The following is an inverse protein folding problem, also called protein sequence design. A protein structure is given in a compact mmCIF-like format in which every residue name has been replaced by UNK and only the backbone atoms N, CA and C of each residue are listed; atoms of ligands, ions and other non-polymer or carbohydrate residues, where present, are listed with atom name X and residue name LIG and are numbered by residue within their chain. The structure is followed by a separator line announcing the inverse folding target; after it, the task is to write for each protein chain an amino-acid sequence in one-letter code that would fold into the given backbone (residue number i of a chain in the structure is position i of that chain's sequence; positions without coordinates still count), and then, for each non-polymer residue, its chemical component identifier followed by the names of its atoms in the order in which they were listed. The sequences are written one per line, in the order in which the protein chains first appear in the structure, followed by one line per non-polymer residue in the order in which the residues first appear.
data_IF_963767665786
#
_entry.id   IF_963767665786
#
_cell.length_a   1.000
_cell.length_b   1.000
_cell.length_c   1.000
_cell.angle_alpha   90.00
_cell.angle_beta   90.00
_cell.angle_gamma   90.00
#
_symmetry.space_group_name_H-M   'P 1'
#
loop_
_entity.id
_entity.type
_entity.pdbx_description
1 polymer ?
#
# COMPACT_ATOMS: atom_id res chain seq x y z
N UNK A 1 -67.99 -20.65 9.84
CA UNK A 1 -66.66 -20.34 10.63
C UNK A 1 -65.39 -21.31 10.58
N UNK A 2 -64.86 -21.29 9.81
CA UNK A 2 -64.00 -22.30 9.40
C UNK A 2 -63.45 -22.44 8.23
N UNK A 3 -62.51 -22.52 7.99
CA UNK A 3 -61.60 -23.12 6.51
C UNK A 3 -61.18 -22.46 5.37
N UNK A 4 -60.90 -21.32 5.49
CA UNK A 4 -60.15 -20.08 4.41
C UNK A 4 -58.72 -19.67 5.41
N UNK A 5 -58.52 -20.17 5.99
CA UNK A 5 -57.09 -19.88 6.89
C UNK A 5 -55.99 -21.13 6.60
N UNK A 6 -56.69 -22.37 6.15
CA UNK A 6 -55.59 -23.28 6.38
C UNK A 6 -54.63 -23.31 4.74
N UNK A 7 -55.95 -23.32 3.50
CA UNK A 7 -55.27 -23.29 2.38
C UNK A 7 -54.75 -22.25 1.43
N UNK A 8 -54.65 -20.86 2.31
CA UNK A 8 -53.58 -20.26 2.10
C UNK A 8 -52.41 -20.34 2.33
N UNK A 9 -52.35 -20.99 3.90
CA UNK A 9 -50.71 -20.65 4.62
C UNK A 9 -50.47 -22.34 3.81
N UNK A 10 -51.31 -23.04 3.20
CA UNK A 10 -50.78 -24.13 3.05
C UNK A 10 -49.83 -23.64 1.32
N UNK A 11 -50.56 -23.19 0.24
CA UNK A 11 -50.70 -22.75 -0.77
C UNK A 11 -48.95 -21.24 -0.44
N UNK A 12 -48.68 -20.77 0.45
CA UNK A 12 -47.89 -20.01 0.66
C UNK A 12 -46.36 -20.67 1.05
N UNK A 13 -46.62 -21.86 1.63
CA UNK A 13 -45.76 -22.36 2.07
C UNK A 13 -45.19 -23.49 0.89
N UNK A 14 -46.00 -24.00 0.09
CA UNK A 14 -45.74 -24.51 -1.00
C UNK A 14 -44.48 -23.85 -2.18
N UNK A 15 -45.39 -22.56 -2.37
CA UNK A 15 -44.64 -21.39 -3.44
C UNK A 15 -43.48 -21.13 -2.44
N UNK A 16 -43.37 -20.67 -1.61
CA UNK A 16 -41.92 -20.79 -0.37
C UNK A 16 -40.99 -21.68 -0.91
N UNK A 17 -41.37 -23.11 -0.95
CA UNK A 17 -40.62 -23.80 -0.84
C UNK A 17 -40.39 -24.16 -2.48
N UNK A 18 -41.13 -24.28 -3.30
CA UNK A 18 -40.77 -24.04 -4.94
C UNK A 18 -40.10 -22.72 -4.82
N UNK A 19 -40.14 -21.56 -4.40
CA UNK A 19 -38.93 -20.48 -4.44
C UNK A 19 -37.67 -20.79 -4.07
N UNK A 20 -37.76 -21.59 -2.63
CA UNK A 20 -36.29 -21.36 -2.22
C UNK A 20 -35.49 -22.78 -2.76
N UNK A 21 -36.61 -24.63 -3.62
CA UNK A 21 -36.15 -25.22 -4.23
C UNK A 21 -35.73 -25.06 -5.76
N UNK A 22 -36.54 -23.84 -6.35
CA UNK A 22 -36.21 -23.26 -7.93
C UNK A 22 -34.62 -22.65 -7.39
N UNK A 23 -34.33 -21.90 -6.67
CA UNK A 23 -33.18 -21.04 -6.26
C UNK A 23 -32.49 -22.30 -6.05
N UNK A 24 -32.48 -22.94 -5.42
CA UNK A 24 -31.54 -24.24 -5.42
C UNK A 24 -30.84 -25.29 -5.93
N UNK A 25 -32.29 -25.08 -7.09
CA UNK A 25 -31.50 -26.39 -8.51
C UNK A 25 -30.80 -25.68 -9.34
N UNK A 26 -30.76 -24.32 -9.37
CA UNK A 26 -30.00 -23.52 -9.93
C UNK A 26 -28.46 -23.20 -9.37
N UNK A 27 -28.19 -23.88 -8.19
CA UNK A 27 -27.27 -24.18 -7.62
C UNK A 27 -26.55 -25.41 -7.72
N UNK A 28 -26.49 -26.10 -9.42
CA UNK A 28 -25.12 -26.67 -9.33
C UNK A 28 -23.26 -25.93 -8.90
N UNK A 29 -23.74 -25.76 -7.88
CA UNK A 29 -21.95 -25.06 -7.61
C UNK A 29 -20.92 -26.41 -6.76
N UNK A 30 -20.27 -26.78 -7.42
CA UNK A 30 -19.06 -27.20 -7.08
C UNK A 30 -18.50 -26.23 -5.78
N UNK A 31 -19.45 -27.21 -4.52
CA UNK A 31 -18.19 -26.26 -3.18
C UNK A 31 -16.65 -25.90 -3.22
N UNK A 32 -16.65 -24.45 -3.42
CA UNK A 32 -15.57 -24.30 -3.33
C UNK A 32 -15.17 -24.19 -1.82
N UNK A 33 -14.13 -25.51 -1.37
CA UNK A 33 -13.54 -26.03 -0.69
C UNK A 33 -12.42 -25.08 -0.40
N UNK A 34 -12.69 -24.37 1.03
CA UNK A 34 -11.54 -23.36 1.71
C UNK A 34 -10.99 -24.12 2.72
N UNK A 35 -9.51 -24.73 2.76
CA UNK A 35 -8.27 -25.22 3.37
C UNK A 35 -8.74 -24.57 5.24
N UNK A 36 -8.86 -23.41 5.20
CA UNK A 36 -8.24 -22.69 6.30
C UNK A 36 -10.09 -21.49 6.70
N UNK A 37 -10.66 -21.67 7.98
CA UNK A 37 -11.49 -20.69 8.20
C UNK A 37 -10.67 -20.17 9.54
N UNK A 38 -11.05 -18.80 9.85
CA UNK A 38 -10.64 -17.98 10.68
C UNK A 38 -12.30 -16.52 11.34
N UNK A 39 -12.39 -16.98 12.60
CA UNK A 39 -13.61 -16.42 12.94
C UNK A 39 -13.13 -15.40 13.57
N UNK A 40 -13.24 -14.39 13.97
CA UNK A 40 -13.19 -13.02 14.83
C UNK A 40 -14.06 -12.13 15.05
N UNK A 41 -14.23 -11.52 15.59
CA UNK A 41 -15.22 -10.59 16.16
C UNK A 41 -14.78 -8.77 14.72
N UNK A 42 -14.37 -8.79 14.01
CA UNK A 42 -14.22 -8.29 13.35
C UNK A 42 -14.62 -9.06 12.13
N UNK A 43 -14.80 -10.19 12.01
CA UNK A 43 -15.28 -11.29 10.47
C UNK A 43 -14.36 -12.32 10.26
N UNK A 44 -14.97 -13.32 9.24
CA UNK A 44 -14.34 -14.33 9.01
C UNK A 44 -13.97 -14.39 7.81
N UNK A 45 -12.68 -14.96 7.91
CA UNK A 45 -11.65 -14.70 6.89
C UNK A 45 -11.85 -16.09 6.29
N UNK A 46 -12.16 -16.60 4.97
CA UNK A 46 -11.50 -17.91 4.32
C UNK A 46 -10.29 -17.84 3.40
N UNK A 47 -9.74 -18.78 3.07
CA UNK A 47 -8.62 -18.84 2.60
C UNK A 47 -8.02 -20.35 2.41
N UNK A 48 -7.70 -20.24 1.05
CA UNK A 48 -6.58 -22.03 1.01
C UNK A 48 -5.31 -20.95 0.88
N UNK A 49 -4.80 -20.56 0.58
CA UNK A 49 -3.31 -19.56 0.72
C UNK A 49 -2.96 -20.30 2.35
N UNK A 50 -1.49 -20.12 2.80
CA UNK A 50 -1.44 -20.57 4.31
C UNK A 50 -1.59 -19.63 5.43
N UNK A 51 -2.20 -19.89 6.72
CA UNK A 51 -2.58 -19.95 7.42
C UNK A 51 -2.22 -19.03 8.11
N UNK A 52 -0.85 -18.68 8.16
CA UNK A 52 0.09 -17.08 8.76
C UNK A 52 -0.07 -16.40 7.76
N UNK A 53 -0.90 -16.20 6.49
CA UNK A 53 -0.79 -15.01 5.81
C UNK A 53 -1.95 -14.99 6.38
N UNK A 54 -3.33 -15.39 6.31
CA UNK A 54 -4.50 -14.97 6.62
C UNK A 54 -4.57 -14.40 7.71
N UNK A 55 -3.54 -14.54 8.89
CA UNK A 55 -3.69 -14.13 10.41
C UNK A 55 -3.53 -12.77 10.46
N UNK A 56 -2.69 -12.75 9.27
CA UNK A 56 -1.94 -11.00 9.22
C UNK A 56 -3.05 -10.05 8.60
N UNK A 57 -4.04 -10.59 7.96
CA UNK A 57 -4.67 -10.16 7.07
C UNK A 57 -6.16 -10.18 8.72
N UNK A 58 -6.10 -10.97 9.57
CA UNK A 58 -6.98 -11.06 10.62
C UNK A 58 -6.83 -10.03 11.31
N UNK A 59 -5.60 -9.75 11.85
CA UNK A 59 -5.04 -8.51 12.52
C UNK A 59 -5.81 -7.15 11.95
N UNK A 60 -5.30 -6.90 10.80
CA UNK A 60 -5.22 -5.62 9.90
C UNK A 60 -6.76 -5.76 9.71
N UNK A 61 -7.54 -6.59 9.65
CA UNK A 61 -9.16 -6.17 9.23
C UNK A 61 -9.87 -5.59 10.67
N UNK A 62 -9.39 -5.91 12.30
CA UNK A 62 -9.52 -4.97 12.96
C UNK A 62 -9.51 -3.77 13.05
N UNK A 63 -8.34 -3.76 12.56
CA UNK A 63 -8.01 -2.32 12.52
C UNK A 63 -8.05 -1.25 11.32
N UNK A 64 -8.50 -1.91 10.58
CA UNK A 64 -9.09 -1.27 9.42
C UNK A 64 -10.36 -0.94 9.62
N UNK A 65 -11.28 -1.77 9.99
CA UNK A 65 -13.23 -1.01 10.29
C UNK A 65 -12.90 -0.95 11.68
N UNK A 66 -11.94 -0.79 12.50
CA UNK A 66 -12.29 0.52 13.38
C UNK A 66 -11.38 1.91 12.87
N UNK A 67 -10.39 1.76 12.21
CA UNK A 67 -10.07 3.42 11.46
C UNK A 67 -11.52 3.83 10.39
N UNK A 68 -12.34 2.88 9.68
CA UNK A 68 -12.86 3.29 8.93
C UNK A 68 -14.55 3.55 9.91
N UNK A 69 -14.71 3.15 10.85
CA UNK A 69 -15.83 3.73 11.95
C UNK A 69 -15.43 5.01 12.53
N UNK A 70 -14.04 5.36 12.83
CA UNK A 70 -13.78 6.52 13.76
C UNK A 70 -14.00 7.29 12.24
N UNK A 71 -13.43 7.34 11.15
CA UNK A 71 -13.25 8.22 9.99
C UNK A 71 -14.74 8.67 9.46
N UNK A 72 -15.51 7.22 9.47
CA UNK A 72 -16.65 7.59 9.01
C UNK A 72 -18.03 7.16 10.08
N UNK A 73 -18.23 7.95 11.17
CA UNK A 73 -18.99 7.13 12.36
C UNK A 73 -20.43 7.72 11.86
N UNK A 74 -20.81 7.88 10.79
CA UNK A 74 -22.33 8.05 10.47
C UNK A 74 -22.66 7.11 9.40
N UNK A 75 -22.24 6.81 8.45
CA UNK A 75 -21.76 6.25 7.60
C UNK A 75 -21.55 4.68 8.13
N UNK A 76 -20.76 4.13 8.94
CA UNK A 76 -20.71 3.48 9.46
C UNK A 76 -21.73 2.88 10.82
N UNK A 77 -22.65 3.05 10.99
CA UNK A 77 -23.29 3.02 12.53
C UNK A 77 -24.26 1.23 11.90
N UNK A 78 -24.63 1.25 10.68
CA UNK A 78 -25.04 -0.18 10.47
C UNK A 78 -24.46 -0.94 9.64
N UNK A 79 -22.85 -0.67 9.77
CA UNK A 79 -22.37 -1.69 8.59
C UNK A 79 -22.15 -2.87 9.72
N UNK A 80 -22.56 -4.31 8.70
CA UNK A 80 -22.60 -5.57 9.80
C UNK A 80 -21.43 -6.04 9.33
N UNK A 81 -20.75 -7.33 9.79
CA UNK A 81 -19.55 -8.19 9.96
C UNK A 81 -19.60 -8.41 8.18
N UNK A 82 -17.78 -8.17 7.78
CA UNK A 82 -17.83 -8.88 6.27
C UNK A 82 -17.11 -9.87 6.48
N UNK A 83 -17.60 -10.94 5.54
CA UNK A 83 -17.19 -11.82 5.20
C UNK A 83 -15.75 -12.29 4.06
N UNK A 84 -14.23 -11.82 4.74
CA UNK A 84 -13.30 -11.86 3.67
C UNK A 84 -12.62 -13.54 3.01
N UNK A 85 -13.00 -13.35 1.57
CA UNK A 85 -12.24 -14.49 0.38
C UNK A 85 -10.78 -13.83 0.20
N UNK A 86 -9.97 -14.46 0.51
CA UNK A 86 -8.48 -14.62 0.49
C UNK A 86 -8.49 -15.63 -0.81
N UNK A 87 -8.39 -14.82 -2.29
CA UNK A 87 -8.05 -16.40 -3.31
C UNK A 87 -6.56 -16.59 -3.48
N UNK A 88 -6.14 -17.77 -3.92
CA UNK A 88 -4.97 -17.93 -4.18
C UNK A 88 -4.95 -18.25 -5.75
N UNK A 89 -3.13 -17.63 -6.20
CA UNK A 89 -2.86 -17.88 -7.91
C UNK A 89 -3.89 -18.86 -8.62
N UNK A 90 -4.49 -18.38 -9.60
CA UNK A 90 -5.67 -19.00 -10.74
C UNK A 90 -5.23 -20.96 -10.40
N UNK A 91 -5.98 -21.64 -10.08
CA UNK A 91 -6.19 -22.92 -9.96
C UNK A 91 -6.30 -23.33 -11.51
N UNK A 92 -7.30 -22.30 -12.22
CA UNK A 92 -7.80 -22.35 -13.51
C UNK A 92 -7.48 -21.89 -14.73
N UNK A 93 -5.72 -22.07 -15.09
CA UNK A 93 -5.15 -21.92 -16.15
C UNK A 93 -6.15 -22.18 -17.24
N UNK A 94 -6.84 -22.38 -17.95
CA UNK A 94 -8.05 -23.07 -18.91
C UNK A 94 -9.32 -22.30 -19.05
N UNK A 95 -9.32 -21.62 -18.01
CA UNK A 95 -10.98 -20.73 -18.52
C UNK A 95 -10.35 -20.10 -19.64
N UNK A 96 -11.41 -19.82 -20.62
CA UNK A 96 -11.44 -18.63 -22.05
C UNK A 96 -11.75 -17.60 -21.56
N UNK A 97 -10.36 -16.91 -21.81
CA UNK A 97 -11.05 -15.40 -21.54
C UNK A 97 -12.12 -14.71 -22.35
N UNK A 98 -13.16 -14.42 -22.10
CA UNK A 98 -14.09 -13.61 -22.68
C UNK A 98 -13.40 -11.79 -22.52
N UNK A 99 -13.61 -11.10 -24.18
CA UNK A 99 -13.59 -9.79 -24.14
C UNK A 99 -14.44 -9.32 -23.51
N UNK A 100 -15.50 -9.51 -22.29
CA UNK A 100 -16.58 -8.76 -21.81
C UNK A 100 -16.09 -9.09 -20.24
N UNK A 101 -15.31 -9.60 -20.03
CA UNK A 101 -15.24 -10.32 -18.07
C UNK A 101 -14.46 -8.84 -17.91
N UNK A 102 -14.53 -8.09 -17.01
CA UNK A 102 -14.17 -6.82 -16.35
C UNK A 102 -12.54 -8.06 -15.19
N UNK A 103 -11.72 -7.68 -15.28
CA UNK A 103 -10.53 -8.20 -14.57
C UNK A 103 -10.23 -7.35 -13.54
N UNK A 104 -10.46 -7.85 -12.25
CA UNK A 104 -10.06 -6.84 -10.88
C UNK A 104 -9.53 -7.99 -9.88
N UNK A 105 -8.44 -7.15 -9.43
CA UNK A 105 -7.52 -7.72 -8.23
C UNK A 105 -8.39 -8.10 -7.11
N UNK A 106 -9.83 -7.21 -6.46
CA UNK A 106 -10.58 -7.85 -5.87
C UNK A 106 -11.88 -7.41 -6.44
N UNK A 107 -12.75 -7.75 -5.56
CA UNK A 107 -14.14 -7.24 -5.27
C UNK A 107 -14.92 -7.68 -4.21
N UNK A 108 -16.04 -6.55 -4.14
CA UNK A 108 -17.05 -6.60 -2.91
C UNK A 108 -18.73 -7.29 -3.96
N UNK A 109 -19.15 -8.20 -2.93
CA UNK A 109 -20.69 -8.41 -2.94
C UNK A 109 -21.54 -7.76 -1.84
N UNK A 110 -22.59 -6.82 -2.03
CA UNK A 110 -23.08 -5.82 -1.21
C UNK A 110 -24.10 -7.23 -0.89
N UNK A 111 -24.56 -8.06 -1.47
CA UNK A 111 -26.05 -8.89 -1.20
C UNK A 111 -25.43 -10.06 -0.03
N UNK A 112 -24.01 -10.21 -0.48
CA UNK A 112 -24.08 -11.44 0.64
C UNK A 112 -22.36 -10.64 1.57
N UNK A 113 -22.68 -9.59 1.80
CA UNK A 113 -21.43 -8.59 2.64
C UNK A 113 -19.94 -9.45 2.56
N UNK A 114 -19.44 -9.88 1.38
CA UNK A 114 -17.99 -10.52 0.80
C UNK A 114 -17.86 -9.54 0.46
N UNK A 115 -16.12 -9.74 0.77
CA UNK A 115 -15.25 -9.16 -0.20
C UNK A 115 -13.83 -10.22 -0.37
N UNK A 116 -13.82 -10.41 -1.96
CA UNK A 116 -12.80 -11.57 -1.96
C UNK A 116 -11.49 -10.79 -2.70
N UNK A 117 -10.43 -10.98 -2.85
CA UNK A 117 -9.48 -10.47 -3.30
C UNK A 117 -7.66 -11.59 -3.55
N UNK A 118 -6.78 -11.33 -4.39
CA UNK A 118 -5.68 -12.00 -4.58
C UNK A 118 -4.74 -11.28 -3.97
N UNK A 119 -4.41 -11.73 -2.41
CA UNK A 119 -2.72 -11.44 -2.04
C UNK A 119 -1.53 -11.03 -3.00
N UNK A 120 -0.68 -9.82 -3.45
CA UNK A 120 0.40 -9.98 -4.72
C UNK A 120 0.92 -11.12 -4.15
N UNK A 121 1.82 -11.91 -4.43
CA UNK A 121 2.39 -12.91 -4.27
C UNK A 121 4.09 -12.28 -3.31
N UNK A 122 4.36 -13.41 -2.30
CA UNK A 122 5.46 -12.78 -1.22
C UNK A 122 6.75 -12.82 -2.56
N UNK A 123 6.97 -12.70 -2.94
CA UNK A 123 8.34 -13.11 -4.54
C UNK A 123 7.71 -11.81 -5.00
N UNK A 124 6.68 -11.58 -5.73
CA UNK A 124 6.36 -10.14 -6.78
C UNK A 124 6.79 -9.11 -5.29
N UNK A 125 6.27 -9.07 -4.02
CA UNK A 125 6.53 -8.62 -3.49
C UNK A 125 7.78 -8.02 -2.80
N UNK A 126 8.53 -9.44 -2.19
CA UNK A 126 10.16 -9.08 -2.52
C UNK A 126 10.94 -9.01 -3.34
N UNK A 127 9.89 -8.66 -5.11
CA UNK A 127 10.97 -8.20 -6.22
C UNK A 127 10.34 -6.88 -6.11
N UNK A 128 9.37 -5.82 -5.79
CA UNK A 128 8.75 -4.84 -6.16
C UNK A 128 9.00 -3.90 -4.92
N UNK A 129 8.55 -5.00 -3.35
CA UNK A 129 8.72 -3.97 -2.07
C UNK A 129 10.37 -3.77 -1.79
N UNK A 130 10.57 -2.22 -2.33
CA UNK A 130 11.70 -1.48 -1.82
C UNK A 130 10.87 -0.75 -0.59
N UNK A 131 9.92 -1.56 -0.38
CA UNK A 131 9.12 -0.78 0.91
C UNK A 131 8.94 -1.49 2.22
N UNK A 132 8.89 -0.76 3.55
CA UNK A 132 8.89 -1.00 4.47
C UNK A 132 7.46 -1.55 5.33
N UNK A 133 6.27 -0.81 4.47
CA UNK A 133 4.93 -1.38 4.61
C UNK A 133 4.21 -1.86 3.31
N UNK A 134 3.44 -3.18 3.12
CA UNK A 134 3.01 -3.94 2.20
C UNK A 134 2.24 -3.04 1.29
N UNK A 135 1.97 -3.33 -0.15
CA UNK A 135 0.83 -3.20 -0.64
C UNK A 135 -0.14 -4.03 -0.07
N UNK A 136 0.38 -5.40 0.48
CA UNK A 136 -1.23 -6.21 0.81
C UNK A 136 -2.24 -5.68 1.03
N UNK A 137 -2.15 -4.78 1.86
CA UNK A 137 -3.70 -4.20 2.69
C UNK A 137 -4.68 -3.29 1.95
N UNK A 138 -3.96 -2.40 0.55
CA UNK A 138 -4.52 -1.87 -0.10
C UNK A 138 -6.26 -2.23 -0.85
N UNK A 139 -5.90 -3.68 -1.38
CA UNK A 139 -6.94 -4.07 -1.86
C UNK A 139 -7.93 -4.21 -1.31
N UNK A 140 -7.68 -4.82 0.24
CA UNK A 140 -8.83 -5.20 0.99
C UNK A 140 -9.28 -4.05 1.59
N UNK A 141 -8.72 -2.95 1.76
CA UNK A 141 -8.82 -1.60 2.85
C UNK A 141 -9.89 -0.86 1.45
N UNK A 142 -9.27 -0.60 0.09
CA UNK A 142 -10.43 -0.30 -0.62
C UNK A 142 -12.08 -1.14 -0.52
N UNK A 143 -11.97 -2.47 -0.64
CA UNK A 143 -13.48 -3.43 -1.05
C UNK A 143 -14.24 -3.25 0.08
N UNK A 144 -13.40 -3.37 1.56
CA UNK A 144 -13.86 -3.00 2.86
C UNK A 144 -14.32 -1.68 3.14
N UNK A 145 -14.09 -0.46 2.17
CA UNK A 145 -14.86 0.60 1.94
C UNK A 145 -15.86 0.73 1.10
N UNK A 146 -15.95 0.24 0.27
CA UNK A 146 -17.18 0.01 -0.18
C UNK A 146 -18.40 -1.09 0.15
N UNK A 147 -17.90 -1.97 1.37
CA UNK A 147 -18.62 -2.35 2.17
C UNK A 147 -19.12 -1.47 3.37
N UNK A 148 -18.33 -0.57 3.87
CA UNK A 148 -18.83 0.35 4.74
C UNK A 148 -19.26 1.63 4.25
N UNK A 149 -19.83 1.97 2.44
CA UNK A 149 -20.11 3.09 1.64
C UNK A 149 -21.33 2.58 0.99
N UNK A 150 -21.63 1.15 1.21
CA UNK A 150 -22.57 0.62 0.21
C UNK A 150 -24.05 0.92 0.22
N UNK A 151 -24.22 1.80 2.20
CA UNK A 151 -25.74 1.28 2.14
C UNK A 151 -26.06 3.13 1.62
N UNK A 152 -25.11 4.33 1.35
CA UNK A 152 -25.24 5.08 1.65
C UNK A 152 -25.95 5.54 -0.13
N UNK A 153 -26.94 6.52 0.02
CA UNK A 153 -27.96 7.12 -1.44
C UNK A 153 -27.02 7.60 -2.27
N UNK A 154 -26.15 8.90 -1.85
CA UNK A 154 -25.81 9.65 -2.18
C UNK A 154 -24.55 9.30 -3.72
N UNK A 155 -24.04 7.51 -3.09
CA UNK A 155 -22.88 7.03 -3.94
C UNK A 155 -23.36 6.12 -4.92
N UNK A 156 -24.90 6.18 -5.02
CA UNK A 156 -25.30 4.82 -5.41
C UNK A 156 -25.29 5.03 -7.07
N UNK A 157 -24.97 4.51 -7.74
CA UNK A 157 -25.25 4.61 -9.37
C UNK A 157 -23.83 5.64 -9.74
N UNK A 158 -22.97 6.24 -8.94
CA UNK A 158 -22.31 6.70 -9.34
C UNK A 158 -20.66 6.21 -8.93
N UNK A 159 -20.51 5.77 -10.10
CA UNK A 159 -19.58 4.72 -10.39
C UNK A 159 -17.74 5.42 -10.10
N UNK A 160 -17.46 6.59 -10.36
CA UNK A 160 -16.46 7.48 -10.22
C UNK A 160 -16.18 7.59 -8.48
N UNK A 161 -17.63 8.45 -8.29
CA UNK A 161 -17.83 8.61 -6.75
C UNK A 161 -17.26 7.19 -5.79
N UNK A 162 -18.09 6.55 -6.02
CA UNK A 162 -18.21 4.86 -5.02
C UNK A 162 -15.96 4.75 -5.53
N UNK A 163 -15.90 4.45 -6.58
CA UNK A 163 -13.91 4.35 -6.91
C UNK A 163 -13.47 5.10 -5.86
N UNK A 164 -13.63 6.34 -6.27
CA UNK A 164 -13.20 7.64 -5.56
C UNK A 164 -13.14 7.14 -3.93
N UNK A 165 -14.03 6.77 -3.31
CA UNK A 165 -14.48 6.81 -1.76
C UNK A 165 -13.14 5.71 -1.10
N UNK A 166 -13.12 4.68 -2.07
CA UNK A 166 -12.49 3.71 -1.95
C UNK A 166 -10.98 3.72 -1.83
N UNK A 167 -10.60 4.51 -2.97
CA UNK A 167 -8.78 5.21 -3.28
C UNK A 167 -8.44 5.79 -2.17
N UNK A 168 -9.74 6.62 -1.41
CA UNK A 168 -9.39 7.32 -0.15
C UNK A 168 -9.06 6.58 0.57
N UNK A 169 -9.24 5.87 0.97
CA UNK A 169 -8.82 4.82 2.11
C UNK A 169 -8.39 4.08 1.86
N UNK A 170 -7.80 3.35 0.91
CA UNK A 170 -6.82 2.18 0.34
C UNK A 170 -5.41 2.70 0.57
N UNK A 171 -4.94 3.59 0.91
CA UNK A 171 -3.01 4.04 1.00
C UNK A 171 -3.25 4.57 3.02
N UNK A 172 -4.39 3.72 3.85
CA UNK A 172 -4.70 4.41 5.26
C UNK A 172 -3.10 3.67 5.60
N UNK A 173 -2.38 3.97 6.10
CA UNK A 173 -1.23 3.12 7.08
C UNK A 173 -1.36 3.08 8.35
N UNK A 174 -0.95 2.16 9.26
CA UNK A 174 -0.36 1.87 10.51
C UNK A 174 0.41 3.24 11.30
N UNK A 175 -0.17 4.24 11.48
CA UNK A 175 0.53 5.24 12.40
C UNK A 175 1.44 4.96 13.72
N UNK A 176 2.29 5.81 14.51
CA UNK A 176 2.59 5.80 15.85
C UNK A 176 1.83 5.02 16.43
N UNK A 177 1.10 4.30 17.37
CA UNK A 177 0.67 3.79 18.55
C UNK A 177 -0.22 3.04 17.74
N UNK A 178 -0.14 2.34 16.62
CA UNK A 178 -1.29 1.54 15.97
C UNK A 178 -2.40 2.51 15.50
N UNK A 179 -2.25 3.89 15.05
CA UNK A 179 -3.32 4.64 14.82
C UNK A 179 -3.58 4.50 13.11
N UNK A 180 -4.60 4.70 13.17
CA UNK A 180 -5.70 4.94 11.39
C UNK A 180 -5.19 6.10 10.87
N UNK A 181 -4.01 6.31 9.98
CA UNK A 181 -3.69 7.04 9.59
C UNK A 181 -3.82 7.25 7.48
N UNK A 182 -4.58 8.70 7.55
CA UNK A 182 -5.14 8.26 6.45
C UNK A 182 -3.66 9.63 5.72
N UNK A 183 -3.37 8.96 4.80
CA UNK A 183 -2.12 10.08 4.03
C UNK A 183 -2.51 10.91 3.61
N UNK A 184 -2.33 12.42 3.26
CA UNK A 184 -2.68 13.80 3.02
C UNK A 184 -2.66 13.42 0.97
N UNK A 185 -1.99 12.84 0.75
CA UNK A 185 -2.22 12.39 -0.36
C UNK A 185 -1.82 10.82 -1.37
N UNK A 186 -2.81 10.59 -1.95
CA UNK A 186 -2.24 9.19 -2.92
C UNK A 186 -1.19 9.38 -3.77
N UNK A 187 -0.23 9.37 -3.43
CA UNK A 187 1.06 9.79 -4.60
C UNK A 187 0.71 8.98 -6.04
N UNK A 188 0.37 7.77 -6.01
CA UNK A 188 0.35 6.86 -7.63
C UNK A 188 -0.78 7.76 -8.29
N UNK A 189 -1.81 7.82 -7.88
CA UNK A 189 -3.30 8.51 -8.43
C UNK A 189 -3.25 10.11 -8.47
N UNK A 190 -2.63 10.64 -8.06
CA UNK A 190 -1.81 12.05 -7.73
C UNK A 190 -0.87 12.14 -8.84
N UNK A 191 0.15 11.02 -8.85
CA UNK A 191 1.10 11.30 -10.04
C UNK A 191 0.46 11.08 -11.42
N UNK A 192 -0.43 10.04 -11.64
CA UNK A 192 -0.92 9.55 -12.65
C UNK A 192 -1.66 10.42 -13.34
N UNK A 193 -2.30 11.40 -12.74
CA UNK A 193 -3.92 12.61 -13.15
C UNK A 193 -2.96 13.42 -13.55
N UNK A 194 -1.88 13.88 -12.24
CA UNK A 194 -0.96 15.00 -12.63
C UNK A 194 -0.20 14.73 -14.06
N UNK A 195 -0.25 13.72 -14.43
CA UNK A 195 0.61 13.13 -15.69
C UNK A 195 -0.15 13.41 -17.17
N UNK A 196 -1.44 13.18 -16.34
CA UNK A 196 -2.60 13.04 -17.87
C UNK A 196 -2.95 14.58 -18.38
N UNK A 197 -2.83 15.54 -17.01
CA UNK A 197 -3.24 17.01 -17.29
C UNK A 197 -2.15 17.41 -17.79
N UNK A 198 -0.95 16.96 -17.86
CA UNK A 198 0.36 17.58 -18.67
C UNK A 198 0.52 17.38 -19.91
N UNK A 199 0.15 16.41 -20.00
CA UNK A 199 -0.11 16.12 -21.51
C UNK A 199 -0.84 16.19 -22.38
N UNK A 200 -2.41 16.68 -21.40
CA UNK A 200 -3.72 16.62 -22.66
C UNK A 200 -3.68 18.36 -22.73
N UNK A 201 -3.01 19.15 -21.51
CA UNK A 201 -3.21 20.40 -21.23
C UNK A 201 -4.88 20.60 -20.42
N UNK A 202 -4.97 21.43 -19.79
CA UNK A 202 -6.07 21.75 -19.00
C UNK A 202 -7.62 21.62 -19.21
N UNK A 203 -7.69 22.54 -20.85
CA UNK A 203 -9.32 22.32 -21.49
C UNK A 203 -9.64 20.76 -21.66
N UNK A 204 -8.66 19.89 -22.47
CA UNK A 204 -8.79 18.14 -22.69
C UNK A 204 -9.06 17.56 -21.35
N UNK A 205 -8.21 18.06 -20.63
CA UNK A 205 -8.76 17.30 -19.19
C UNK A 205 -9.66 17.32 -18.40
N UNK A 206 -10.41 18.50 -18.69
CA UNK A 206 -11.35 18.83 -17.97
C UNK A 206 -12.13 17.84 -19.29
N UNK A 207 -12.29 17.83 -20.18
CA UNK A 207 -13.50 16.79 -20.99
C UNK A 207 -13.35 15.44 -20.50
N UNK A 208 -12.11 15.22 -20.33
CA UNK A 208 -11.72 14.08 -19.93
C UNK A 208 -12.40 13.26 -18.34
N UNK A 209 -12.05 14.68 -17.63
CA UNK A 209 -12.85 14.76 -15.79
C UNK A 209 -14.32 14.24 -16.09
N UNK A 210 -14.84 15.34 -17.34
CA UNK A 210 -16.57 15.37 -17.62
C UNK A 210 -16.92 13.93 -18.30
N UNK A 211 -16.34 13.10 -18.87
CA UNK A 211 -16.45 12.04 -19.42
C UNK A 211 -16.25 10.63 -18.03
N UNK A 212 -15.72 10.77 -16.94
CA UNK A 212 -15.40 10.23 -16.26
C UNK A 212 -17.00 9.97 -15.09
N UNK A 213 -17.01 11.33 -15.22
CA UNK A 213 -18.58 11.67 -14.04
C UNK A 213 -19.43 11.06 -14.63
N UNK A 214 -19.48 11.09 -15.70
CA UNK A 214 -20.97 10.79 -16.59
C UNK A 214 -21.33 9.18 -17.28
N UNK A 215 -20.17 8.72 -17.26
CA UNK A 215 -19.67 7.04 -17.12
C UNK A 215 -21.09 6.43 -16.32
N UNK A 216 -21.30 5.81 -17.36
CA UNK A 216 -22.07 4.57 -17.03
C UNK A 216 -21.21 2.97 -16.66
N UNK A 217 -22.03 2.50 -15.86
CA UNK A 217 -20.96 1.00 -14.96
C UNK A 217 -20.23 0.37 -16.48
N UNK A 218 -20.84 0.87 -17.52
CA UNK A 218 -20.13 -0.20 -18.32
C UNK A 218 -18.60 0.60 -19.24
N UNK A 219 -19.27 1.94 -19.38
CA UNK A 219 -18.14 2.49 -19.76
C UNK A 219 -16.84 2.80 -18.96
N UNK A 220 -16.89 2.88 -17.10
CA UNK A 220 -16.17 2.76 -15.95
C UNK A 220 -15.63 1.98 -16.31
N UNK A 221 -15.89 0.73 -16.65
CA UNK A 221 -15.39 -0.36 -16.23
C UNK A 221 -14.90 -1.44 -17.57
N UNK A 222 -15.14 -1.07 -18.38
CA UNK A 222 -15.13 -1.99 -20.05
C UNK A 222 -13.62 -1.92 -20.89
N UNK A 223 -13.16 -1.07 -19.87
CA UNK A 223 -11.13 -1.32 -20.34
C UNK A 223 -10.67 -1.27 -19.56
N UNK A 224 -10.04 -2.72 -19.20
CA UNK A 224 -9.63 -2.47 -18.13
C UNK A 224 -7.86 -1.47 -17.73
N UNK A 225 -7.47 -1.40 -19.51
CA UNK A 225 -5.97 -0.64 -19.34
C UNK A 225 -6.33 0.90 -18.93
N UNK A 226 -7.56 1.16 -18.60
CA UNK A 226 -8.06 2.43 -18.34
C UNK A 226 -8.50 2.87 -17.18
N UNK A 227 -8.93 1.42 -16.88
CA UNK A 227 -9.62 1.95 -15.29
C UNK A 227 -8.69 2.39 -14.17
N UNK A 228 -7.54 2.06 -13.97
CA UNK A 228 -6.40 2.41 -12.98
C UNK A 228 -6.29 3.85 -13.41
N UNK A 229 -6.83 4.73 -14.69
CA UNK A 229 -6.72 6.19 -14.56
C UNK A 229 -8.12 6.53 -14.52
N UNK A 230 -9.32 6.06 -14.64
CA UNK A 230 -10.22 6.84 -14.11
C UNK A 230 -10.51 6.61 -12.41
N UNK A 231 -9.80 5.10 -11.83
CA UNK A 231 -9.76 5.27 -10.55
C UNK A 231 -8.76 6.74 -9.75
N UNK A 232 -7.57 7.47 -10.88
CA UNK A 232 -6.62 8.03 -10.29
C UNK A 232 -7.39 9.64 -10.58
N UNK A 233 -8.27 9.51 -11.84
CA UNK A 233 -9.39 10.97 -11.78
C UNK A 233 -10.13 11.18 -10.61
N UNK A 234 -10.79 10.01 -10.44
CA UNK A 234 -12.45 10.14 -9.53
C UNK A 234 -11.80 10.28 -8.10
N UNK A 235 -10.07 10.05 -7.50
CA UNK A 235 -9.74 10.33 -6.69
C UNK A 235 -8.80 11.33 -6.32
N UNK A 236 -8.84 12.06 -7.31
CA UNK A 236 -8.29 13.38 -7.21
C UNK A 236 -9.21 14.41 -7.49
N UNK A 237 -10.37 14.15 -7.89
CA UNK A 237 -12.11 14.82 -7.67
C UNK A 237 -12.23 15.42 -6.25
N UNK A 238 -12.73 13.57 -5.76
CA UNK A 238 -12.94 14.14 -4.32
C UNK A 238 -11.94 14.36 -3.59
N UNK A 239 -10.53 14.25 -3.45
CA UNK A 239 -9.43 14.81 -3.06
C UNK A 239 -9.46 16.33 -3.04
N UNK A 240 -9.62 16.71 -4.47
CA UNK A 240 -9.31 18.14 -4.22
C UNK A 240 -10.82 19.12 -3.90
N UNK A 241 -11.55 18.40 -4.26
CA UNK A 241 -12.96 19.26 -3.73
C UNK A 241 -13.42 19.16 -1.99
N UNK A 242 -13.39 18.05 -1.76
CA UNK A 242 -13.19 17.70 -0.25
C UNK A 242 -12.17 18.61 0.67
N UNK A 243 -11.07 19.09 -0.06
CA UNK A 243 -9.88 20.26 0.66
C UNK A 243 -10.82 21.56 0.96
N UNK A 244 -11.72 21.70 0.22
CA UNK A 244 -12.26 22.99 0.29
C UNK A 244 -13.06 23.50 0.81
N UNK A 245 -13.22 21.95 1.87
CA UNK A 245 -14.60 21.91 2.78
C UNK A 245 -14.61 22.15 3.83
N UNK A 246 -15.50 21.97 4.69
CA UNK A 246 -15.59 22.65 6.07
C UNK A 246 -16.19 21.98 7.04
N UNK A 247 -15.29 21.49 7.98
CA UNK A 247 -15.95 20.18 9.16
C UNK A 247 -15.16 19.31 9.17
N UNK A 248 -15.69 17.89 10.08
CA UNK A 248 -15.01 16.35 9.81
C UNK A 248 -14.88 15.85 8.56
N UNK A 249 -14.00 15.44 8.40
CA UNK A 249 -13.79 14.31 7.25
C UNK A 249 -14.81 13.74 6.65
N UNK A 250 -15.57 12.87 7.09
CA UNK A 250 -16.70 12.44 6.65
C UNK A 250 -18.00 13.28 6.57
N UNK A 251 -17.84 14.67 7.08
CA UNK A 251 -18.49 15.26 6.73
C UNK A 251 -18.55 16.29 5.32
N UNK A 252 -17.33 16.48 5.40
CA UNK A 252 -16.13 17.01 3.67
C UNK A 252 -16.82 16.03 2.89
N UNK A 253 -16.25 14.79 2.89
CA UNK A 253 -16.43 13.98 1.86
C UNK A 253 -18.49 13.48 1.53
N UNK A 254 -19.06 13.77 1.84
CA UNK A 254 -20.35 13.74 2.07
C UNK A 254 -20.85 15.15 1.55
N UNK A 255 -20.49 16.23 1.95
CA UNK A 255 -20.70 17.54 0.70
C UNK A 255 -20.51 17.13 -0.58
N UNK A 256 -18.90 16.17 -0.39
CA UNK A 256 -18.60 16.26 -2.07
C UNK A 256 -19.89 15.17 -2.61
N UNK A 257 -20.46 14.08 -2.15
CA UNK A 257 -20.89 13.46 -2.42
C UNK A 257 -22.61 13.94 -3.22
N UNK A 258 -22.75 15.52 -2.28
CA UNK A 258 -24.44 15.81 -2.54
C UNK A 258 -24.14 16.56 -3.77
N UNK A 259 -22.88 17.03 -4.33
CA UNK A 259 -22.77 17.51 -5.45
C UNK A 259 -23.80 16.83 -6.58
N UNK A 260 -24.29 17.71 -6.97
CA UNK A 260 -24.71 16.82 -8.49
C UNK A 260 -23.67 17.14 -9.54
N UNK A 261 -23.44 15.95 -11.00
CA UNK A 261 -22.69 16.44 -12.39
C UNK A 261 -21.98 17.93 -12.75
N UNK A 262 -23.19 18.28 -12.62
CA UNK A 262 -22.83 19.77 -13.37
C UNK A 262 -22.06 20.86 -12.39
N UNK A 263 -22.34 20.74 -10.67
CA UNK A 263 -21.82 21.55 -9.84
C UNK A 263 -20.41 21.18 -9.92
N UNK A 264 -20.17 20.22 -10.06
CA UNK A 264 -18.78 19.13 -10.30
C UNK A 264 -17.99 19.52 -11.85
N UNK A 265 -18.95 19.80 -12.55
CA UNK A 265 -18.10 20.41 -13.58
C UNK A 265 -17.47 21.55 -14.22
N UNK A 266 -18.76 22.57 -13.28
CA UNK A 266 -18.70 23.83 -12.93
C UNK A 266 -17.22 23.95 -11.71
N UNK A 267 -16.69 23.26 -11.38
CA UNK A 267 -15.55 23.22 -10.23
C UNK A 267 -14.31 22.72 -10.84
N UNK A 268 -14.00 22.19 -11.78
CA UNK A 268 -13.09 21.47 -12.26
C UNK A 268 -11.77 22.33 -12.72
N UNK A 269 -11.73 23.52 -12.35
CA UNK A 269 -11.02 24.51 -12.91
C UNK A 269 -9.95 24.48 -10.87
N UNK A 270 -10.92 24.28 -10.04
CA UNK A 270 -10.53 23.76 -8.96
C UNK A 270 -9.32 22.81 -8.44
N UNK A 271 -9.93 21.65 -9.29
CA UNK A 271 -9.43 20.33 -9.40
C UNK A 271 -7.95 20.30 -9.95
N UNK A 272 -7.59 20.80 -11.46
CA UNK A 272 -6.65 21.08 -11.99
C UNK A 272 -5.67 22.17 -10.94
N UNK A 273 -6.10 23.38 -10.48
CA UNK A 273 -5.21 23.88 -9.77
C UNK A 273 -4.98 23.07 -8.49
N UNK A 274 -6.04 22.70 -7.81
CA UNK A 274 -5.21 21.02 -6.49
C UNK A 274 -4.07 20.35 -7.18
N UNK A 275 -4.49 20.24 -8.42
CA UNK A 275 -3.07 19.92 -9.12
C UNK A 275 -2.33 19.97 -9.87
N UNK A 276 -1.60 20.96 -9.68
CA UNK A 276 -0.82 21.85 -9.77
C UNK A 276 0.68 21.73 -8.91
N UNK A 277 0.32 21.98 -7.60
CA UNK A 277 2.23 21.69 -7.02
C UNK A 277 2.53 20.35 -7.13
N UNK A 278 3.87 20.00 -7.15
CA UNK A 278 4.63 18.83 -7.40
C UNK A 278 4.62 17.80 -6.10
N UNK A 279 4.39 16.62 -6.31
CA UNK A 279 4.74 15.65 -4.88
C UNK A 279 5.76 16.20 -4.31
N UNK A 280 6.88 16.70 -4.39
CA UNK A 280 8.25 17.28 -3.42
C UNK A 280 7.58 18.18 -2.33
N UNK A 281 6.51 18.93 -3.38
CA UNK A 281 5.64 20.33 -2.75
C UNK A 281 5.28 19.47 -1.31
N UNK A 282 4.27 18.34 -1.64
CA UNK A 282 3.36 18.10 -0.75
C UNK A 282 3.99 17.21 0.60
N UNK A 283 5.12 16.22 0.08
CA UNK A 283 6.25 15.65 1.04
C UNK A 283 7.09 17.00 1.92
N UNK A 284 7.01 17.91 1.08
CA UNK A 284 7.52 19.14 2.59
C UNK A 284 6.51 19.72 2.92
N UNK A 285 5.40 19.57 2.61
CA UNK A 285 4.52 20.48 3.36
C UNK A 285 4.11 19.48 4.65
N UNK A 286 4.03 18.30 4.28
CA UNK A 286 3.53 16.79 5.17
C UNK A 286 5.17 16.37 6.20
N UNK A 287 5.72 16.80 5.71
CA UNK A 287 7.28 16.43 6.73
C UNK A 287 7.33 16.60 8.11
N UNK A 288 6.89 17.90 7.87
CA UNK A 288 6.68 18.80 9.62
C UNK A 288 5.77 18.35 10.38
N UNK A 289 5.13 17.71 9.89
CA UNK A 289 3.76 16.99 10.58
C UNK A 289 4.15 15.44 11.28
N UNK A 290 3.52 15.21 12.33
CA UNK A 290 4.50 14.34 13.31
C UNK A 290 3.51 13.00 12.58
N UNK A 291 2.29 12.64 12.48
CA UNK A 291 1.65 11.35 11.81
C UNK A 291 2.05 11.13 10.49
N UNK A 292 2.88 12.21 9.78
CA UNK A 292 3.04 11.89 8.56
C UNK A 292 4.64 12.28 7.90
N UNK A 293 5.43 12.14 9.14
CA UNK A 293 6.89 12.69 8.99
C UNK A 293 7.21 11.27 7.91
N UNK A 294 7.43 9.91 8.98
CA UNK A 294 7.86 8.91 8.60
C UNK A 294 7.20 8.48 7.08
N UNK A 295 5.98 8.61 6.77
CA UNK A 295 5.12 8.42 5.71
C UNK A 295 5.82 8.88 4.61
N UNK A 296 6.22 10.57 4.70
CA UNK A 296 6.77 11.76 4.15
C UNK A 296 7.98 11.24 3.32
N UNK A 297 9.21 10.71 4.42
CA UNK A 297 10.22 10.79 4.27
C UNK A 297 10.21 9.45 3.29
N UNK A 298 9.87 7.89 3.72
CA UNK A 298 9.90 7.04 2.67
C UNK A 298 9.21 7.02 1.20
N UNK A 299 8.28 8.13 0.86
CA UNK A 299 7.55 8.34 0.28
C UNK A 299 8.45 9.10 -1.23
N UNK A 300 9.35 10.48 -0.42
CA UNK A 300 10.30 11.17 -1.17
C UNK A 300 11.54 10.11 -1.38
N UNK A 301 11.92 9.26 -0.39
CA UNK A 301 13.33 8.42 -1.24
C UNK A 301 12.57 7.44 -2.03
N UNK A 302 11.35 7.57 -2.23
CA UNK A 302 11.20 6.14 -3.43
C UNK A 302 10.87 7.28 -4.75
N UNK A 303 10.79 8.60 -4.87
CA UNK A 303 10.30 9.58 -5.72
C UNK A 303 12.34 9.72 -6.93
N UNK A 304 11.92 10.40 -7.59
CA UNK A 304 13.35 10.62 -8.46
C UNK A 304 14.04 11.74 -8.07
N UNK A 305 13.56 12.59 -7.37
CA UNK A 305 14.64 14.02 -6.90
C UNK A 305 14.14 14.38 -5.48
N UNK A 306 15.16 14.19 -4.60
CA UNK A 306 14.91 14.46 -2.83
C UNK A 306 15.51 15.89 -2.02
N UNK A 307 15.09 16.14 -1.34
CA UNK A 307 15.93 17.75 0.02
C UNK A 307 16.26 16.23 0.70
N UNK A 308 17.77 15.79 0.35
CA UNK A 308 18.16 15.46 1.31
C UNK A 308 18.74 15.94 2.80
N UNK A 309 18.75 17.40 2.81
CA UNK A 309 19.16 18.11 4.24
C UNK A 309 17.36 18.17 4.95
N UNK A 310 16.38 17.87 4.26
CA UNK A 310 15.51 18.47 5.09
C UNK A 310 14.84 16.97 5.14
N UNK A 311 15.33 16.04 4.73
CA UNK A 311 14.78 14.39 5.06
C UNK A 311 15.76 14.05 5.90
N UNK A 312 16.97 14.68 6.04
CA UNK A 312 18.03 14.05 7.46
C UNK A 312 17.41 15.01 8.71
N UNK A 313 17.01 16.26 8.32
CA UNK A 313 16.35 16.59 9.43
C UNK A 313 15.40 16.23 10.14
N UNK A 314 14.39 15.74 9.38
CA UNK A 314 13.07 14.86 9.67
C UNK A 314 13.63 13.80 10.50
N UNK A 315 14.21 12.99 9.68
CA UNK A 315 14.97 11.59 10.54
C UNK A 315 15.60 11.81 11.89
N UNK A 316 16.19 12.71 12.07
CA UNK A 316 17.21 12.95 13.43
C UNK A 316 16.37 13.18 14.67
N UNK A 317 14.95 14.17 13.90
CA UNK A 317 14.14 14.64 14.91
C UNK A 317 13.17 12.80 15.68
N UNK A 318 13.09 12.36 14.80
CA UNK A 318 12.81 11.00 14.88
C UNK A 318 13.46 9.35 15.86
N UNK A 319 14.70 10.19 15.31
CA UNK A 319 16.28 9.08 15.97
C UNK A 319 16.05 9.11 17.98
N UNK A 320 15.04 9.72 17.90
CA UNK A 320 15.02 9.91 19.50
C UNK A 320 14.13 9.44 20.01
N UNK A 321 12.84 8.97 19.27
CA UNK A 321 11.69 8.32 19.59
C UNK A 321 11.57 6.75 19.05
N UNK A 322 10.72 6.16 20.07
CA UNK A 322 10.18 4.51 20.36
C UNK A 322 10.60 3.67 18.90
N UNK A 323 11.26 3.02 18.68
CA UNK A 323 11.41 2.63 17.30
C UNK A 323 11.89 3.14 16.21
N UNK A 324 12.31 4.26 16.48
CA UNK A 324 12.73 5.78 15.76
C UNK A 324 14.11 5.27 14.88
N UNK A 325 15.08 4.35 15.77
CA UNK A 325 16.72 3.63 15.16
C UNK A 325 16.63 3.04 14.31
N UNK A 326 15.47 1.60 14.48
CA UNK A 326 15.40 0.75 13.54
C UNK A 326 14.68 1.34 11.98
N UNK A 327 13.92 2.08 11.63
CA UNK A 327 13.29 2.86 10.89
C UNK A 327 14.23 4.29 10.45
N UNK A 328 14.67 5.01 11.07
CA UNK A 328 15.70 6.14 11.03
C UNK A 328 17.10 5.84 10.02
N UNK A 329 17.39 4.87 10.60
CA UNK A 329 18.95 4.95 10.13
C UNK A 329 19.22 4.21 9.12
N UNK A 330 18.33 3.41 8.24
CA UNK A 330 18.11 2.90 7.55
C UNK A 330 18.01 3.96 5.89
N UNK A 331 16.74 4.94 6.61
CA UNK A 331 16.53 5.53 5.87
C UNK A 331 17.42 7.02 5.91
N UNK A 332 18.59 7.46 6.91
CA UNK A 332 19.87 8.46 6.60
C UNK A 332 20.47 7.29 5.70
N UNK A 333 20.92 5.82 5.12
CA UNK A 333 21.83 5.15 4.28
C UNK A 333 21.67 5.29 3.02
N UNK A 334 20.04 4.88 3.11
CA UNK A 334 18.91 5.61 1.77
C UNK A 334 19.16 7.12 0.93
N UNK A 335 19.73 8.41 2.04
CA UNK A 335 19.67 9.44 1.29
C UNK A 335 21.17 9.82 1.47
N UNK A 336 22.43 9.50 2.41
CA UNK A 336 23.25 10.11 2.39
C UNK A 336 24.65 8.85 0.86
N UNK A 337 23.62 7.85 0.78
CA UNK A 337 24.56 7.06 -0.48
C UNK A 337 23.55 7.18 -1.89
N UNK A 338 22.49 8.27 -2.04
CA UNK A 338 21.91 8.15 -2.92
C UNK A 338 22.86 9.19 -3.35
N UNK A 339 22.55 8.79 -5.12
CA UNK A 339 23.53 10.09 -6.28
C UNK A 339 22.03 10.69 -6.52
N UNK A 340 22.61 12.30 -6.40
CA UNK A 340 21.39 13.52 -6.44
C UNK A 340 20.15 13.91 -4.97
N UNK A 341 20.87 13.43 -4.36
CA UNK A 341 20.74 13.62 -2.45
C UNK A 341 20.56 15.18 -2.22
N UNK A 342 21.03 16.08 -3.35
CA UNK A 342 21.17 17.51 -2.62
C UNK A 342 22.14 17.83 -1.59
N UNK A 343 22.34 16.93 -0.96
CA UNK A 343 23.78 16.82 0.35
C UNK A 343 24.55 17.69 -0.41
N UNK A 344 25.63 18.46 0.30
CA UNK A 344 26.79 19.25 0.53
C UNK A 344 27.99 18.08 1.04
N UNK A 345 28.89 18.00 0.60
CA UNK A 345 29.76 17.58 0.85
C UNK A 345 30.48 16.99 2.41
N UNK A 346 30.84 18.34 3.00
CA UNK A 346 30.64 18.27 4.37
C UNK A 346 29.47 17.51 5.24
N UNK A 347 28.29 17.90 4.80
CA UNK A 347 27.04 17.14 5.25
C UNK A 347 27.03 15.59 5.33
N UNK A 348 27.45 15.44 4.12
CA UNK A 348 27.21 14.45 3.78
C UNK A 348 28.34 12.98 4.13
N UNK A 349 29.49 13.97 4.59
CA UNK A 349 30.67 13.15 5.45
C UNK A 349 30.38 12.73 6.78
N UNK A 350 29.72 13.78 7.67
CA UNK A 350 29.23 13.59 8.80
C UNK A 350 28.41 12.37 9.48
N UNK A 351 27.23 12.67 8.13
CA UNK A 351 26.38 11.67 8.58
C UNK A 351 26.56 10.41 7.86
N UNK A 352 27.93 9.97 7.05
CA UNK A 352 28.71 8.76 6.84
C UNK A 352 29.41 8.48 7.89
N UNK A 353 29.85 9.08 8.09
CA UNK A 353 30.84 8.70 9.74
C UNK A 353 29.60 8.20 10.84
N UNK A 354 28.36 8.82 11.14
CA UNK A 354 27.58 8.71 11.91
C UNK A 354 26.67 7.21 11.53
N UNK A 355 27.11 6.95 10.48
CA UNK A 355 26.30 5.25 10.05
C UNK A 355 27.69 4.19 10.01
N UNK A 356 28.51 5.05 9.49
CA UNK A 356 29.94 3.61 10.06
C UNK A 356 29.85 3.55 11.48
N UNK A 357 29.72 4.23 12.56
CA UNK A 357 30.08 4.33 13.51
C UNK A 357 28.14 3.22 14.36
N UNK A 358 26.84 3.34 13.87
CA UNK A 358 26.01 2.30 13.71
C UNK A 358 26.44 1.37 13.49
N UNK A 359 26.73 1.00 11.96
CA UNK A 359 27.39 -0.38 11.48
C UNK A 359 28.36 -1.19 12.37
N UNK A 360 29.15 -0.15 13.35
CA UNK A 360 30.12 -1.05 14.24
C UNK A 360 29.89 -1.46 15.84
N UNK A 361 28.75 -0.36 16.10
CA UNK A 361 28.59 -0.29 17.77
C UNK A 361 27.02 -0.34 18.03
N UNK A 362 26.55 -0.20 16.75
CA UNK A 362 25.38 -0.28 17.19
C UNK A 362 24.00 -1.29 17.03
N UNK A 363 22.67 -0.91 17.53
CA UNK A 363 21.83 -2.63 17.88
C UNK A 363 21.99 -3.46 16.63
N UNK A 364 22.40 -5.00 16.90
CA UNK A 364 21.94 -5.64 15.84
C UNK A 364 21.24 -5.78 14.38
N UNK A 365 19.83 -4.97 14.77
CA UNK A 365 18.77 -5.14 14.56
C UNK A 365 19.01 -3.45 13.18
N UNK A 366 19.39 -2.66 13.69
CA UNK A 366 19.99 -1.22 13.22
C UNK A 366 21.09 -1.63 11.92
N UNK A 367 21.88 -2.60 12.89
CA UNK A 367 22.98 -2.74 11.60
C UNK A 367 22.48 -3.38 10.39
N UNK A 368 21.76 -4.57 10.89
CA UNK A 368 21.03 -5.67 9.80
C UNK A 368 20.46 -4.60 8.62
N UNK A 369 19.68 -3.72 9.57
CA UNK A 369 18.55 -2.60 8.33
C UNK A 369 19.21 -2.12 7.08
N UNK A 370 19.98 -1.00 8.20
CA UNK A 370 21.39 -0.32 7.65
C UNK A 370 22.08 -1.11 6.22
N UNK A 371 22.70 -2.53 6.57
CA UNK A 371 23.08 -3.31 5.33
C UNK A 371 22.22 -3.71 3.86
N UNK A 372 20.83 -3.77 4.23
CA UNK A 372 20.00 -4.55 3.52
C UNK A 372 19.51 -2.77 2.57
N UNK A 373 19.72 -2.14 2.60
CA UNK A 373 19.01 -0.97 1.99
C UNK A 373 20.31 -0.05 1.36
N UNK A 374 21.66 -0.30 1.58
CA UNK A 374 22.84 0.12 1.12
C UNK A 374 22.88 -0.55 -0.46
N UNK A 375 22.46 0.45 -1.43
CA UNK A 375 22.51 0.57 -2.49
C UNK A 375 24.00 1.13 -3.41
N UNK A 376 23.87 0.92 -4.84
CA UNK A 376 25.52 1.15 -5.85
C UNK A 376 25.74 2.33 -5.36
N UNK A 377 27.02 2.57 -4.65
CA UNK A 377 27.80 3.64 -4.40
C UNK A 377 28.80 3.36 -3.95
N UNK A 378 29.97 3.79 -5.14
CA UNK A 378 31.08 3.19 -4.92
C UNK A 378 32.49 4.39 -5.19
N UNK A 379 31.61 5.11 -3.99
CA UNK A 379 32.88 6.47 -3.85
C UNK A 379 32.88 6.43 -2.02
N UNK A 380 32.68 5.55 -1.08
CA UNK A 380 33.15 5.76 -0.03
C UNK A 380 33.87 4.69 0.39
N UNK A 381 35.22 4.81 0.24
CA UNK A 381 36.14 3.73 0.79
C UNK A 381 36.08 3.24 2.56
N UNK A 382 35.53 4.09 3.29
CA UNK A 382 35.54 3.97 4.46
C UNK A 382 34.62 3.07 4.61
N UNK A 383 33.69 2.99 4.12
CA UNK A 383 32.26 2.03 4.40
C UNK A 383 32.68 0.75 3.86
N UNK A 384 33.41 0.70 2.65
CA UNK A 384 33.94 -0.79 1.91
C UNK A 384 34.84 -1.28 3.34
N UNK A 385 35.48 -0.57 4.55
CA UNK A 385 36.19 -1.29 5.28
C UNK A 385 35.77 -1.21 6.44
N UNK A 386 34.62 -0.65 6.93
CA UNK A 386 33.30 -0.93 7.97
C UNK A 386 32.57 -2.17 8.02
N UNK A 387 32.33 -2.44 6.24
CA UNK A 387 31.53 -3.34 5.95
C UNK A 387 32.55 -4.56 5.49
N UNK A 388 33.79 -4.50 5.70
CA UNK A 388 34.52 -6.27 5.73
C UNK A 388 34.77 -6.66 7.10
N UNK A 389 34.61 -5.19 7.65
CA UNK A 389 34.56 -5.88 9.40
C UNK A 389 33.41 -7.01 10.11
N UNK A 390 32.30 -6.05 9.14
CA UNK A 390 31.23 -6.95 9.80
C UNK A 390 31.16 -8.21 9.29
N UNK A 391 31.99 -8.67 8.30
CA UNK A 391 32.15 -10.31 7.88
C UNK A 391 32.79 -10.91 8.88
N UNK A 392 33.47 -10.41 10.03
CA UNK A 392 33.93 -11.20 10.89
C UNK A 392 32.99 -11.27 12.12
N UNK A 393 31.73 -10.59 12.05
CA UNK A 393 31.04 -10.75 13.10
C UNK A 393 30.40 -12.10 13.39
N UNK A 394 29.65 -12.67 14.38
CA UNK A 394 29.19 -13.97 14.86
C UNK A 394 27.79 -14.37 14.16
N UNK A 395 26.96 -13.39 14.11
CA UNK A 395 25.95 -13.26 13.54
C UNK A 395 25.87 -13.42 12.14
N UNK A 396 25.55 -14.99 11.67
CA UNK A 396 25.81 -14.70 10.02
C UNK A 396 24.31 -14.16 9.42
N UNK A 397 23.47 -13.51 9.89
CA UNK A 397 22.53 -12.80 9.01
C UNK A 397 23.16 -11.62 9.06
N UNK A 398 23.97 -11.23 9.81
CA UNK A 398 24.87 -9.67 9.43
C UNK A 398 25.63 -10.00 8.24
N UNK A 399 26.84 -11.12 8.99
CA UNK A 399 27.33 -11.09 7.82
C UNK A 399 27.07 -10.98 6.54
N UNK A 400 26.11 -12.20 6.20
CA UNK A 400 25.08 -11.90 4.48
C UNK A 400 24.52 -10.58 4.09
N UNK A 401 24.20 -10.01 5.38
CA UNK A 401 23.57 -8.71 4.66
C UNK A 401 25.16 -7.80 4.40
N UNK A 402 26.39 -7.90 5.37
CA UNK A 402 27.44 -6.75 4.77
C UNK A 402 27.89 -7.53 3.60
N UNK A 403 28.12 -8.64 3.35
CA UNK A 403 28.49 -9.14 1.62
C UNK A 403 27.77 -8.78 0.96
N UNK A 404 26.27 -8.52 0.66
CA UNK A 404 25.63 -8.02 -0.10
C UNK A 404 25.53 -6.46 -0.08
N UNK A 405 25.72 -6.24 0.84
CA UNK A 405 26.17 -4.50 0.68
C UNK A 405 27.37 -4.11 0.22
N UNK A 406 28.18 -4.99 0.21
CA UNK A 406 29.55 -5.31 -0.43
C UNK A 406 29.85 -5.18 -2.25
N UNK A 407 28.91 -5.93 -2.41
CA UNK A 407 28.56 -6.15 -3.79
C UNK A 407 28.24 -5.57 -4.65
N UNK A 408 27.48 -4.80 -4.02
CA UNK A 408 26.93 -2.99 -4.43
C UNK A 408 27.85 -1.88 -4.53
N UNK A 409 29.04 -1.83 -3.36
CA UNK A 409 29.25 -1.30 -3.12
C UNK A 409 31.50 -1.18 -3.96
N UNK A 410 31.43 -2.32 -3.90
CA UNK A 410 32.76 -2.81 -4.03
C UNK A 410 32.56 -2.60 -5.95
N UNK A 411 33.83 -2.79 -6.27
CA UNK A 411 34.68 -3.38 -7.48
C UNK A 411 35.29 -4.80 -7.38
N UNK A 412 35.65 -4.98 -6.72
CA UNK A 412 36.04 -6.51 -6.40
C UNK A 412 35.40 -7.65 -7.15
N UNK A 413 36.43 -8.06 -7.64
CA UNK A 413 35.97 -9.25 -9.14
C UNK A 413 34.91 -10.44 -8.19
N UNK A 414 35.20 -10.65 -7.29
CA UNK A 414 34.39 -11.78 -6.26
C UNK A 414 33.63 -11.60 -5.04
N UNK A 415 32.89 -11.82 -4.88
CA UNK A 415 31.80 -11.93 -3.57
C UNK A 415 31.49 -13.27 -3.12
N UNK A 416 31.55 -13.58 -2.49
CA UNK A 416 30.63 -14.94 -2.05
C UNK A 416 29.32 -15.31 -1.69
N UNK A 417 28.56 -16.17 -2.59
CA UNK A 417 27.39 -15.69 -2.26
C UNK A 417 26.68 -15.57 -1.05
N UNK A 418 25.64 -15.21 -0.62
CA UNK A 418 25.22 -14.89 1.06
C UNK A 418 24.92 -15.98 1.51
N UNK A 419 24.36 -17.38 1.07
CA UNK A 419 24.18 -18.40 1.80
C UNK A 419 25.57 -18.98 2.57
N UNK A 420 26.70 -18.72 2.21
CA UNK A 420 27.98 -19.35 2.67
C UNK A 420 28.45 -17.84 3.98
N UNK A 421 27.93 -17.23 3.92
CA UNK A 421 28.17 -16.35 4.88
C UNK A 421 27.33 -16.35 6.39
N UNK A 422 26.26 -16.87 5.98
CA UNK A 422 25.34 -17.63 7.03
C UNK A 422 25.81 -18.56 7.89
N UNK A 423 26.50 -19.62 7.31
CA UNK A 423 26.17 -20.84 7.73
C UNK A 423 27.70 -21.48 7.41
N UNK A 424 29.28 -20.81 6.88
CA UNK A 424 29.97 -21.66 6.33
C UNK A 424 31.30 -21.50 7.94
N UNK A 425 32.12 -22.64 8.01
CA UNK A 425 33.20 -22.40 8.60
C UNK A 425 34.13 -21.45 9.24
N UNK A 426 34.11 -21.57 10.06
CA UNK A 426 35.17 -19.65 10.76
C UNK A 426 36.65 -19.97 10.01
N UNK A 427 36.60 -21.10 10.08
CA UNK A 427 38.33 -20.89 8.99
C UNK A 427 38.04 -20.64 7.45
N UNK A 428 37.42 -20.92 6.87
CA UNK A 428 36.88 -20.61 5.31
C UNK A 428 36.53 -19.19 5.12
N UNK A 429 35.59 -18.50 6.26
CA UNK A 429 35.55 -17.50 6.50
C UNK A 429 36.50 -16.43 6.49
N UNK A 430 37.34 -16.54 7.29
CA UNK A 430 38.62 -16.03 7.30
C UNK A 430 39.79 -15.87 6.35
N UNK A 431 39.82 -16.95 5.27
CA UNK A 431 40.16 -16.32 4.62
C UNK A 431 39.55 -15.58 3.54
N UNK A 432 38.15 -15.89 3.46
CA UNK A 432 37.82 -14.67 2.50
C UNK A 432 37.62 -13.26 3.10
N UNK A 433 37.77 -12.82 4.19
CA UNK A 433 37.75 -11.43 4.95
C UNK A 433 39.35 -11.60 4.44
N UNK A 434 40.59 -12.29 4.89
CA UNK A 434 41.60 -11.50 4.77
C UNK A 434 41.94 -11.65 3.44
N UNK A 435 41.79 -12.30 2.32
CA UNK A 435 41.52 -11.47 0.64
C UNK A 435 41.07 -10.48 0.60
N UNK A 436 39.81 -9.90 1.15
CA UNK A 436 39.24 -8.81 1.54
C UNK A 436 40.19 -7.83 1.80
N UNK A 437 40.69 -7.79 3.36
CA UNK A 437 41.67 -6.80 3.67
C UNK A 437 43.07 -6.64 3.08
N UNK A 438 43.89 -8.25 1.93
CA UNK A 438 44.69 -7.96 0.71
C UNK A 438 44.10 -6.83 0.06
N UNK A 439 42.69 -6.91 -1.00
CA UNK A 439 42.59 -5.70 -1.33
C UNK A 439 42.43 -4.97 -1.44
N UNK A 440 41.83 -4.66 -0.34
CA UNK A 440 41.71 -3.12 0.35
C UNK A 440 42.92 -1.93 0.21
N UNK A 441 44.31 -3.19 1.08
CA UNK A 441 45.64 -2.75 1.10
C UNK A 441 46.11 -2.18 -0.12
N UNK A 442 45.70 -2.99 -1.32
CA UNK A 442 46.42 -2.94 -2.58
C UNK A 442 45.99 -1.46 -2.78
N UNK A 443 47.22 -0.90 -3.83
CA UNK A 443 47.18 0.23 -4.65
C UNK A 443 46.66 0.68 -5.71
#
# INVERSE_FOLDING_TARGET
MTDNNMSTRTLRRLLLMLLVSGTLTFSTGCGMIYQHRLESPAGTIWTNEDIETARVYQDDLAWMQAGLRDRLPKTSRNVEAATILIGSEDLHSNRIVREQEVHTVGWYNRMLSTVQFNPISMAEIQFLSREGDAPQHGTLLHELTHHFTSSQRDLRSRWWLTEAFACYFETAFRGQEDRFVIPPIHVENYRTTRRKLRELGSERFSQLVDEVIHASWLEFYRNDGEAPLRYAISWSILWALQNQMSGSLEHRLMQVAQLDNDEISSRLQDVTTSLGPSLSSHFRDSIAEEPFRRWSVEQWLNSGRIDGQLILTAIENELTSDGGEIWGWPCVARTIYRWGSGLDRSNRLRWQRKIEQQLREGPLQVRLAICRVIRDYRRSGSLITVLVELLEEEDGELRAAAAMALSRVSNHPTIVNPAFWINAPAKERDREVTEWKLWLDSP
#
